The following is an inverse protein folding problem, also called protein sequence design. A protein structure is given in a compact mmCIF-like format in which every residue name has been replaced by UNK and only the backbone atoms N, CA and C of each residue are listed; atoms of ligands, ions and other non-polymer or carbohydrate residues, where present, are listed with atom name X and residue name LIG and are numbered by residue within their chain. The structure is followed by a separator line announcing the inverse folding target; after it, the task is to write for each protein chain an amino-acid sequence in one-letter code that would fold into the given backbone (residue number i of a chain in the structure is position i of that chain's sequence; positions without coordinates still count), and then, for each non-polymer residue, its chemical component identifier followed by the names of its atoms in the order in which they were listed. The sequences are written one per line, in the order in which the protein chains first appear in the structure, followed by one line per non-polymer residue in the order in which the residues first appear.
data_IF_074018935618
#
_entry.id   IF_074018935618
#
_cell.length_a   1.000
_cell.length_b   1.000
_cell.length_c   1.000
_cell.angle_alpha   90.00
_cell.angle_beta   90.00
_cell.angle_gamma   90.00
#
_symmetry.space_group_name_H-M   'P 1'
#
loop_
_entity.id
_entity.type
_entity.pdbx_description
1 polymer ?
#
# COMPACT_ATOMS: atom_id res chain seq x y z
N UNK A 1 5.41 -52.97 -3.35
CA UNK A 1 5.08 -51.69 -4.60
C UNK A 1 6.22 -50.33 -4.19
N UNK A 2 7.03 -49.56 -3.98
CA UNK A 2 7.53 -48.62 -3.45
C UNK A 2 7.98 -47.73 -4.71
N UNK A 3 7.02 -46.50 -4.43
CA UNK A 3 7.03 -45.22 -5.20
C UNK A 3 8.36 -44.28 -4.58
N UNK A 4 8.71 -43.94 -5.69
CA UNK A 4 10.75 -43.23 -5.68
C UNK A 4 9.99 -42.15 -5.85
N UNK A 5 9.61 -41.07 -4.63
CA UNK A 5 9.32 -39.45 -5.17
C UNK A 5 10.73 -39.04 -5.63
N UNK A 6 11.00 -38.74 -6.48
CA UNK A 6 12.09 -38.08 -7.20
C UNK A 6 12.17 -36.31 -6.63
N UNK A 7 13.31 -36.65 -5.72
CA UNK A 7 13.40 -34.68 -5.49
C UNK A 7 13.35 -33.91 -6.48
N UNK A 8 12.28 -33.07 -5.66
CA UNK A 8 11.59 -31.70 -6.73
C UNK A 8 12.52 -30.90 -6.22
N UNK A 9 13.00 -29.97 -7.42
CA UNK A 9 14.06 -28.97 -7.09
C UNK A 9 14.35 -28.76 -6.05
N UNK A 10 15.68 -28.00 -5.54
CA UNK A 10 15.67 -27.29 -5.16
C UNK A 10 16.19 -26.01 -5.58
N UNK A 11 15.06 -25.56 -6.08
CA UNK A 11 14.66 -23.97 -6.52
C UNK A 11 15.14 -23.42 -5.49
N UNK A 12 16.29 -21.99 -5.59
CA UNK A 12 15.94 -20.84 -4.06
C UNK A 12 14.88 -20.45 -5.34
N UNK A 13 14.19 -19.64 -3.80
CA UNK A 13 12.92 -18.96 -4.07
C UNK A 13 13.75 -17.87 -4.52
N UNK A 14 13.17 -18.08 -5.83
CA UNK A 14 13.00 -17.07 -6.89
C UNK A 14 12.72 -15.90 -6.24
N UNK A 15 13.04 -14.47 -5.73
CA UNK A 15 12.25 -13.33 -5.39
C UNK A 15 11.82 -12.75 -5.96
N UNK A 16 10.49 -13.06 -6.46
CA UNK A 16 9.52 -11.85 -7.59
C UNK A 16 10.51 -10.17 -7.17
N UNK A 17 10.49 -10.38 -8.14
CA UNK A 17 10.72 -8.79 -8.24
C UNK A 17 9.36 -8.39 -7.66
N UNK A 18 8.77 -7.75 -6.49
CA UNK A 18 7.78 -7.74 -5.66
C UNK A 18 7.81 -5.73 -6.80
N UNK A 19 6.24 -5.76 -6.93
CA UNK A 19 5.95 -4.45 -7.78
C UNK A 19 6.88 -3.17 -7.16
N UNK A 20 7.42 -2.01 -8.07
CA UNK A 20 8.14 -0.81 -7.22
C UNK A 20 7.05 -0.69 -5.97
N UNK A 21 5.86 -0.49 -6.35
CA UNK A 21 4.74 -0.35 -5.09
C UNK A 21 4.81 -1.17 -3.55
N UNK A 22 5.47 -2.38 -3.74
CA UNK A 22 5.44 -2.89 -2.73
C UNK A 22 5.51 -3.24 -1.11
N UNK A 23 6.45 -2.20 -0.74
CA UNK A 23 7.10 -1.84 0.35
C UNK A 23 7.79 -0.44 0.35
N UNK A 24 7.32 0.89 0.59
CA UNK A 24 7.80 1.76 0.55
C UNK A 24 8.52 1.63 2.17
N UNK A 25 9.70 1.24 1.43
CA UNK A 25 10.99 0.43 2.49
C UNK A 25 10.79 -0.42 3.62
N UNK A 26 11.10 -1.38 4.05
CA UNK A 26 10.26 -2.89 4.78
C UNK A 26 10.14 -1.87 6.39
N UNK A 27 11.20 -1.23 6.36
CA UNK A 27 11.46 -0.48 7.82
C UNK A 27 10.66 1.05 7.94
N UNK A 28 9.68 1.24 7.05
CA UNK A 28 8.39 2.32 7.33
C UNK A 28 7.26 2.23 7.96
N UNK A 29 7.21 3.28 8.71
CA UNK A 29 6.00 2.96 9.94
C UNK A 29 4.51 2.48 8.99
N UNK A 30 3.95 1.19 9.76
CA UNK A 30 2.92 0.91 9.52
C UNK A 30 2.29 1.86 8.49
N UNK A 31 1.50 3.18 9.82
CA UNK A 31 0.55 3.81 8.32
C UNK A 31 0.87 4.16 7.31
N UNK A 32 2.28 4.45 6.92
CA UNK A 32 3.25 4.64 5.82
C UNK A 32 2.50 3.51 4.51
N UNK A 33 3.07 2.55 5.53
CA UNK A 33 3.26 1.01 4.23
C UNK A 33 1.65 0.91 3.76
N UNK A 34 0.49 1.14 5.17
CA UNK A 34 -0.53 0.50 4.61
C UNK A 34 -0.92 1.39 3.48
N UNK A 35 -0.51 3.14 3.56
CA UNK A 35 -0.60 4.67 2.57
C UNK A 35 -0.66 3.22 1.04
N UNK A 36 0.89 3.10 0.74
CA UNK A 36 1.48 2.31 0.01
C UNK A 36 0.84 1.03 -0.74
N UNK A 37 -0.06 0.38 0.01
CA UNK A 37 -1.12 -0.50 -0.52
C UNK A 37 -2.73 0.05 -1.27
N UNK A 38 -2.24 1.18 -1.10
CA UNK A 38 -3.61 1.99 -2.08
C UNK A 38 -3.59 2.00 -3.58
N UNK A 39 -4.26 1.09 -3.77
CA UNK A 39 -4.14 1.51 -5.25
C UNK A 39 -3.97 2.71 -6.18
N UNK A 40 -2.98 3.15 -6.79
CA UNK A 40 -2.56 3.91 -7.93
C UNK A 40 -1.88 5.30 -6.47
N UNK A 41 -1.64 4.76 -5.70
CA UNK A 41 -0.94 5.70 -4.64
C UNK A 41 0.83 5.07 -4.92
N UNK A 42 1.53 6.21 -5.46
CA UNK A 42 3.00 5.80 -5.35
C UNK A 42 3.66 6.02 -4.17
N UNK A 43 4.96 5.78 -3.92
CA UNK A 43 5.46 5.86 -2.60
C UNK A 43 6.01 7.14 -2.30
N UNK A 44 5.84 8.44 -3.07
CA UNK A 44 5.91 9.19 -2.97
C UNK A 44 4.78 10.09 -2.24
N UNK A 45 3.52 10.13 -2.50
CA UNK A 45 2.14 10.47 -2.10
C UNK A 45 1.81 9.48 -1.08
N UNK A 46 2.11 8.41 -1.12
CA UNK A 46 2.26 7.68 0.38
C UNK A 46 2.99 8.72 1.92
N UNK A 47 4.63 9.09 1.13
CA UNK A 47 5.05 9.87 1.85
C UNK A 47 4.54 10.83 2.85
N UNK A 48 4.33 11.75 1.50
CA UNK A 48 3.32 13.18 1.60
C UNK A 48 2.13 12.82 2.48
N UNK A 49 1.28 11.82 2.10
CA UNK A 49 0.15 11.13 3.24
C UNK A 49 0.48 11.06 4.89
N UNK A 50 1.62 10.22 4.89
CA UNK A 50 2.20 9.93 6.06
C UNK A 50 2.68 11.10 7.07
N UNK A 51 3.12 12.31 5.89
CA UNK A 51 3.33 13.95 6.72
C UNK A 51 2.42 14.54 6.75
N UNK A 52 1.09 14.70 6.26
CA UNK A 52 -0.25 14.54 6.63
C UNK A 52 -0.73 13.65 7.99
N UNK A 53 -0.95 12.77 7.77
CA UNK A 53 -1.69 12.20 8.60
C UNK A 53 -0.66 10.86 9.13
N UNK A 54 -0.19 10.92 10.08
CA UNK A 54 0.79 10.03 10.61
C UNK A 54 0.04 9.07 11.35
N UNK A 55 -1.40 9.12 11.42
CA UNK A 55 -2.19 8.18 12.42
C UNK A 55 -3.01 7.59 11.16
N UNK A 56 -3.20 6.13 10.55
CA UNK A 56 -4.57 5.78 9.95
C UNK A 56 -6.01 6.55 10.50
N UNK A 57 -6.04 6.57 11.65
CA UNK A 57 -7.33 7.32 12.73
C UNK A 57 -7.33 8.60 11.80
N UNK A 58 -6.57 9.27 11.53
CA UNK A 58 -6.43 10.77 11.22
C UNK A 58 -7.02 10.83 9.73
N UNK A 59 -6.29 9.66 8.90
CA UNK A 59 -6.35 9.94 7.74
C UNK A 59 -8.10 9.20 7.24
N UNK A 60 -8.53 8.45 8.38
CA UNK A 60 -9.67 7.75 8.41
C UNK A 60 -11.28 9.32 8.66
N UNK A 61 -10.42 10.30 9.32
CA UNK A 61 -10.84 11.55 10.06
C UNK A 61 -11.68 12.60 8.96
N UNK A 62 -10.52 12.22 7.66
CA UNK A 62 -10.28 13.22 6.63
C UNK A 62 -11.25 13.21 5.71
N UNK A 63 -12.05 14.81 5.31
CA UNK A 63 -12.83 14.21 3.54
C UNK A 63 -11.97 14.42 3.12
N UNK A 64 -12.54 14.04 1.51
CA UNK A 64 -12.13 13.96 0.22
C UNK A 64 -11.44 15.81 -0.26
N UNK A 65 -12.01 16.29 0.08
CA UNK A 65 -11.66 18.10 -0.20
C UNK A 65 -9.98 18.15 0.80
N UNK A 66 -10.23 17.18 1.87
CA UNK A 66 -9.05 17.82 3.03
C UNK A 66 -7.61 16.86 1.90
N UNK A 67 -8.21 15.67 1.11
CA UNK A 67 -7.23 14.84 0.61
C UNK A 67 -6.13 15.34 -0.25
N UNK A 68 -7.35 16.18 -1.22
CA UNK A 68 -6.98 17.03 -2.69
C UNK A 68 -6.30 18.12 -2.52
N UNK A 69 -6.28 18.30 -0.57
CA UNK A 69 -4.76 19.98 -0.53
C UNK A 69 -3.64 18.77 -0.84
N UNK A 70 -2.92 17.45 -0.61
CA UNK A 70 -2.14 17.05 -0.92
C UNK A 70 -1.65 16.87 -2.60
N UNK A 71 -0.50 17.11 -2.56
CA UNK A 71 -0.22 17.61 -4.04
C UNK A 71 0.04 16.04 -4.26
N UNK A 72 -0.54 15.73 -5.66
CA UNK A 72 -0.89 14.66 -6.13
C UNK A 72 -1.57 13.74 -6.13
N UNK A 73 -2.44 14.17 -5.52
CA UNK A 73 -3.90 13.90 -4.67
C UNK A 73 -4.74 14.64 -5.42
N UNK A 74 -5.03 13.37 -6.66
CA UNK A 74 -6.69 14.34 -7.71
C UNK A 74 -7.98 13.54 -6.81
N UNK A 75 -8.97 14.30 -7.45
CA UNK A 75 -10.14 13.64 -7.12
C UNK A 75 -10.34 12.05 -7.07
N UNK A 76 -9.87 11.84 -8.15
CA UNK A 76 -9.67 10.29 -8.30
C UNK A 76 -8.85 9.53 -6.93
N UNK A 77 -8.03 9.75 -6.95
CA UNK A 77 -6.96 9.53 -5.56
C UNK A 77 -7.97 9.65 -4.37
N UNK A 78 -8.47 10.87 -4.29
CA UNK A 78 -8.98 11.04 -3.23
C UNK A 78 -10.36 9.87 -2.88
N UNK A 79 -10.96 9.76 -3.99
CA UNK A 79 -11.97 8.77 -3.91
C UNK A 79 -12.01 7.11 -3.76
N UNK A 80 -10.56 7.26 -4.16
CA UNK A 80 -10.00 5.45 -4.16
C UNK A 80 -9.05 5.32 -2.69
N UNK A 81 -8.68 6.67 -2.04
CA UNK A 81 -8.32 6.70 -0.78
C UNK A 81 -9.66 6.08 0.34
N UNK A 82 -10.77 7.25 -0.20
CA UNK A 82 -11.76 6.99 0.88
C UNK A 82 -12.66 5.47 0.68
N UNK A 83 -12.39 5.20 -0.59
CA UNK A 83 -12.87 3.98 -0.68
C UNK A 83 -12.14 2.97 -0.02
N UNK A 84 -10.89 2.83 0.04
CA UNK A 84 -10.09 1.62 0.25
C UNK A 84 -9.94 1.57 1.55
N UNK A 85 -10.45 2.92 2.51
CA UNK A 85 -10.43 3.00 4.05
C UNK A 85 -12.01 2.86 5.10
N UNK A 86 -12.79 3.55 3.99
CA UNK A 86 -14.41 3.58 4.13
C UNK A 86 -15.12 2.18 3.75
N UNK A 87 -15.14 1.53 4.45
CA UNK A 87 -16.61 0.27 4.34
C UNK A 87 -17.49 0.59 4.72
N UNK A 88 -18.08 0.34 3.09
CA UNK A 88 -18.92 0.26 2.95
C UNK A 88 -20.22 0.60 3.78
N UNK A 89 -21.38 1.58 3.10
CA UNK A 89 -22.69 1.70 3.90
C UNK A 89 -23.54 1.06 2.97
#
# INVERSE_FOLDING_TARGET
MAVRLGRKHVEEPSTPALPRSSVAVLDAPTPKRMYGCIDGIEPDTADRLYEAYPAVTELLAASPAELMTIEGIGPKRADAIYSALGSAD
#
